data_IF_917855522316
#
_entry.id   IF_917855522316
#
_cell.length_a   1.000
_cell.length_b   1.000
_cell.length_c   1.000
_cell.angle_alpha   90.00
_cell.angle_beta   90.00
_cell.angle_gamma   90.00
#
_symmetry.space_group_name_H-M   'P 1'
#
loop_
_entity.id
_entity.type
_entity.pdbx_description
1 polymer ?
#
# COMPACT_ATOMS: atom_id res chain seq x y z
N UNK A 1 31.35 18.03 1.00
CA UNK A 1 30.94 17.78 -0.06
C UNK A 1 29.70 17.73 -0.58
N UNK A 2 29.75 17.11 -1.91
CA UNK A 2 28.72 17.62 -2.94
C UNK A 2 27.10 17.07 -2.60
N UNK A 3 25.99 18.12 -3.16
CA UNK A 3 24.49 17.59 -2.45
C UNK A 3 24.15 16.14 -3.26
N UNK A 4 25.36 16.21 -4.22
CA UNK A 4 24.64 14.74 -5.06
C UNK A 4 25.34 13.42 -4.40
N UNK A 5 26.75 13.76 -3.50
CA UNK A 5 26.87 12.36 -2.93
C UNK A 5 26.43 11.61 -2.40
N UNK A 6 25.62 12.51 -1.33
CA UNK A 6 24.67 11.93 -0.15
C UNK A 6 23.58 11.00 -1.15
N UNK A 7 22.99 11.82 -2.03
CA UNK A 7 21.81 10.72 -3.01
C UNK A 7 22.58 9.29 -3.64
N UNK A 8 24.11 9.27 -3.99
CA UNK A 8 24.70 8.51 -4.78
C UNK A 8 24.71 7.73 -3.67
N UNK A 9 25.50 7.98 -2.59
CA UNK A 9 25.82 6.68 -1.29
C UNK A 9 23.97 6.16 -1.13
N UNK A 10 23.23 7.11 -0.61
CA UNK A 10 21.76 6.42 -0.33
C UNK A 10 21.21 5.67 -1.49
N UNK A 11 21.24 5.69 -2.74
CA UNK A 11 21.25 4.78 -4.26
C UNK A 11 21.91 3.75 -4.13
N UNK A 12 23.15 3.57 -3.51
CA UNK A 12 24.26 2.55 -3.38
C UNK A 12 23.56 1.66 -1.97
N UNK A 13 22.75 2.04 -1.01
CA UNK A 13 22.55 1.43 0.07
C UNK A 13 21.37 0.64 -0.08
N UNK A 14 20.48 1.30 -0.82
CA UNK A 14 19.03 1.12 -1.27
C UNK A 14 19.08 -0.24 -2.57
N UNK A 15 20.35 -0.04 -3.45
CA UNK A 15 20.48 -1.59 -4.04
C UNK A 15 20.50 -2.47 -3.56
N UNK A 16 21.32 -2.37 -2.58
CA UNK A 16 22.25 -3.38 -1.71
C UNK A 16 20.64 -4.39 -0.83
N UNK A 17 19.66 -3.48 -0.42
CA UNK A 17 18.59 -4.27 0.44
C UNK A 17 17.74 -5.27 -0.49
N UNK A 18 18.02 -5.45 -1.58
CA UNK A 18 17.39 -7.12 -2.10
C UNK A 18 18.13 -7.84 -1.46
N UNK A 19 19.57 -8.15 -1.84
CA UNK A 19 20.16 -9.12 -1.21
C UNK A 19 20.04 -9.13 0.19
N UNK A 20 20.10 -8.04 0.69
CA UNK A 20 19.85 -7.74 2.14
C UNK A 20 18.96 -8.76 2.41
N UNK A 21 17.85 -8.43 2.30
CA UNK A 21 16.38 -9.00 2.81
C UNK A 21 16.41 -9.90 2.22
N UNK A 22 16.47 -10.51 1.39
CA UNK A 22 16.34 -11.93 0.61
C UNK A 22 17.30 -13.02 1.58
N UNK A 23 18.02 -12.50 2.10
CA UNK A 23 19.27 -13.74 3.20
C UNK A 23 18.46 -13.65 4.48
N UNK A 24 17.51 -12.72 4.51
CA UNK A 24 16.81 -13.07 6.03
C UNK A 24 15.50 -13.39 5.32
N UNK A 25 14.97 -14.25 4.57
CA UNK A 25 13.79 -14.87 3.68
C UNK A 25 12.53 -13.85 3.44
N UNK A 26 12.87 -12.87 3.41
CA UNK A 26 11.75 -11.76 3.04
C UNK A 26 12.02 -11.45 1.10
N UNK A 27 10.83 -11.70 0.68
CA UNK A 27 10.99 -11.61 -0.91
C UNK A 27 11.40 -10.48 -1.23
N UNK A 28 11.95 -10.15 -2.29
CA UNK A 28 11.95 -9.10 -2.96
C UNK A 28 10.99 -7.98 -3.28
N UNK A 29 9.44 -8.72 -3.97
CA UNK A 29 8.66 -7.76 -4.34
C UNK A 29 7.91 -7.29 -2.92
N UNK A 30 8.22 -7.61 -1.96
CA UNK A 30 7.98 -6.95 -0.58
C UNK A 30 9.22 -5.95 -0.76
N UNK A 31 10.46 -5.80 -0.82
CA UNK A 31 11.40 -4.86 -0.65
C UNK A 31 10.89 -3.92 -1.70
N UNK A 32 11.11 -4.38 -3.05
CA UNK A 32 10.22 -3.43 -3.93
C UNK A 32 9.24 -2.58 -3.63
N UNK A 33 7.64 -2.88 -3.29
CA UNK A 33 6.60 -2.63 -2.70
C UNK A 33 7.13 -1.17 -1.94
N UNK A 34 7.60 -1.45 -0.70
CA UNK A 34 8.26 -0.44 0.04
C UNK A 34 9.09 0.28 -0.29
N UNK A 35 10.27 0.58 -1.27
CA UNK A 35 10.63 0.81 -2.32
C UNK A 35 10.09 2.02 -3.09
N UNK A 36 9.12 1.67 -3.71
CA UNK A 36 8.12 2.51 -4.84
C UNK A 36 7.63 3.41 -3.79
N UNK A 37 7.55 3.25 -2.18
CA UNK A 37 7.12 4.86 -1.53
C UNK A 37 8.50 5.32 -1.45
N UNK A 38 8.85 6.66 -1.89
CA UNK A 38 9.40 7.67 -2.04
C UNK A 38 10.11 7.94 -0.25
N UNK A 39 10.48 7.18 0.23
CA UNK A 39 11.06 7.30 1.81
C UNK A 39 12.36 7.63 1.82
N UNK A 40 13.25 8.13 2.35
CA UNK A 40 14.85 8.51 2.25
C UNK A 40 15.20 7.91 3.84
N UNK A 41 14.57 7.61 4.78
CA UNK A 41 14.80 7.28 6.28
C UNK A 41 15.16 5.39 6.55
N UNK A 42 16.10 4.91 6.09
CA UNK A 42 16.45 3.59 6.21
C UNK A 42 15.59 2.75 7.00
N UNK A 43 15.76 4.14 8.95
CA UNK A 43 15.22 2.84 9.88
C UNK A 43 13.30 2.62 9.34
N UNK A 44 13.08 3.92 8.24
CA UNK A 44 11.09 3.38 8.23
C UNK A 44 10.93 2.81 7.47
N UNK A 45 12.12 2.70 6.35
CA UNK A 45 12.18 1.63 5.32
C UNK A 45 12.35 0.16 5.91
N UNK A 46 13.35 -0.08 7.03
CA UNK A 46 13.07 -1.17 7.39
C UNK A 46 11.77 -1.54 8.73
N UNK A 47 11.46 -0.95 8.67
CA UNK A 47 10.09 -0.65 9.79
C UNK A 47 8.36 -1.36 9.00
N UNK A 48 8.43 -0.65 7.49
CA UNK A 48 7.95 -0.88 6.54
C UNK A 48 8.22 -2.23 5.98
N UNK A 49 9.36 -2.75 5.35
CA UNK A 49 9.92 -4.19 5.37
C UNK A 49 9.27 -5.07 5.97
N UNK A 50 9.54 -4.91 7.03
CA UNK A 50 9.08 -6.30 8.29
C UNK A 50 7.96 -6.29 8.42
N UNK A 51 7.00 -5.06 8.79
CA UNK A 51 5.36 -5.17 9.28
C UNK A 51 4.74 -5.84 7.23
N UNK A 52 5.35 -5.03 6.21
CA UNK A 52 4.76 -5.58 4.69
C UNK A 52 5.21 -7.08 4.79
N UNK A 53 5.78 -7.59 4.96
CA UNK A 53 6.84 -9.48 5.16
C UNK A 53 5.37 -10.13 5.87
N UNK A 54 5.13 -9.92 6.95
CA UNK A 54 4.36 -10.65 8.04
C UNK A 54 3.34 -10.31 7.05
N UNK A 55 2.64 -9.70 6.98
CA UNK A 55 1.38 -9.08 6.13
C UNK A 55 1.22 -10.30 5.24
N UNK A 56 2.02 -9.92 4.45
CA UNK A 56 1.99 -10.98 2.70
C UNK A 56 1.69 -12.28 3.20
N UNK A 57 1.98 -12.63 4.07
CA UNK A 57 1.82 -14.18 4.34
C UNK A 57 0.60 -14.39 5.00
N UNK A 58 -0.43 -13.12 5.36
CA UNK A 58 -1.69 -13.83 5.34
C UNK A 58 -2.79 -14.42 4.37
N UNK A 59 -3.46 -14.35 4.31
CA UNK A 59 -4.39 -14.73 3.38
C UNK A 59 -5.52 -13.69 2.71
N UNK A 60 -5.43 -12.82 3.95
CA UNK A 60 -6.21 -11.20 3.49
C UNK A 60 -5.54 -10.80 2.27
N UNK A 61 -4.18 -10.16 2.56
CA UNK A 61 -3.27 -9.56 1.68
C UNK A 61 -3.45 -10.09 -0.07
N UNK A 62 -3.50 -11.61 -0.14
CA UNK A 62 -3.02 -12.33 -1.48
C UNK A 62 -4.60 -11.60 -1.55
N UNK A 63 -5.52 -11.72 -0.90
CA UNK A 63 -7.53 -11.19 -1.43
C UNK A 63 -7.18 -9.81 -1.95
N UNK A 64 -6.74 -9.16 -0.95
CA UNK A 64 -6.73 -7.57 -1.43
C UNK A 64 -5.82 -7.14 -2.35
N UNK A 65 -4.39 -8.22 -2.36
CA UNK A 65 -3.12 -8.04 -3.68
C UNK A 65 -4.33 -8.21 -5.21
N UNK A 66 -5.12 -9.33 -5.51
CA UNK A 66 -6.19 -9.45 -6.49
C UNK A 66 -7.43 -8.81 -6.35
N UNK A 67 -7.89 -8.02 -5.47
CA UNK A 67 -8.70 -7.02 -5.57
C UNK A 67 -7.98 -5.44 -6.48
N UNK A 68 -6.93 -5.32 -5.74
CA UNK A 68 -6.30 -4.30 -6.13
C UNK A 68 -5.72 -4.12 -7.71
N UNK A 69 -5.50 -5.37 -8.17
CA UNK A 69 -5.01 -5.93 -9.25
C UNK A 69 -5.83 -5.85 -10.41
N UNK A 70 -7.17 -6.27 -9.80
CA UNK A 70 -8.82 -5.94 -10.85
C UNK A 70 -8.85 -4.59 -10.70
N UNK A 71 -9.17 -3.66 -9.77
CA UNK A 71 -9.57 -2.32 -10.04
C UNK A 71 -7.88 -2.28 -10.63
N UNK A 72 -7.12 -1.98 -10.89
CA UNK A 72 -5.88 -1.08 -11.75
C UNK A 72 -5.60 -1.65 -13.16
N UNK A 73 -6.38 -2.85 -13.06
CA UNK A 73 -6.71 -3.57 -14.53
C UNK A 73 -7.99 -2.62 -15.47
N UNK A 74 -9.51 -2.20 -14.61
CA UNK A 74 -10.12 -2.04 -14.70
C UNK A 74 -10.00 -0.17 -15.21
N UNK A 75 -9.09 0.57 -14.08
CA UNK A 75 -8.65 2.02 -14.14
C UNK A 75 -7.85 2.18 -15.44
N UNK A 76 -7.10 1.26 -15.85
CA UNK A 76 -5.86 0.79 -16.99
C UNK A 76 -6.67 1.15 -18.02
N UNK A 77 -8.15 0.58 -18.65
CA UNK A 77 -8.84 0.64 -19.68
C UNK A 77 -9.86 1.92 -19.47
N UNK A 78 -10.04 2.40 -18.47
CA UNK A 78 -10.81 3.74 -18.64
C UNK A 78 -9.42 4.84 -19.22
N UNK A 79 -10.42 5.64 -20.18
CA UNK A 79 -9.92 6.90 -20.97
C UNK A 79 -9.32 8.15 -19.66
N UNK A 80 -9.92 7.85 -18.79
CA UNK A 80 -9.91 9.00 -17.47
C UNK A 80 -9.16 8.59 -16.64
N UNK A 81 -8.01 9.38 -16.84
CA UNK A 81 -6.47 9.37 -15.98
C UNK A 81 -6.58 10.16 -15.32
N UNK A 82 -7.73 11.37 -14.80
CA UNK A 82 -7.53 12.27 -13.75
C UNK A 82 -9.05 12.30 -12.95
N UNK A 83 -9.42 10.92 -12.41
CA UNK A 83 -10.58 10.89 -11.66
C UNK A 83 -10.75 12.19 -10.55
N UNK A 84 -11.67 12.83 -10.71
CA UNK A 84 -12.40 13.80 -9.71
C UNK A 84 -12.70 12.86 -8.93
N UNK A 85 -12.51 13.60 -7.12
CA UNK A 85 -13.06 12.91 -5.95
C UNK A 85 -14.57 12.18 -6.39
N UNK A 86 -14.83 11.15 -5.72
CA UNK A 86 -16.27 10.28 -6.35
C UNK A 86 -17.51 11.31 -5.79
N UNK A 87 -18.28 11.86 -6.96
CA UNK A 87 -19.68 12.29 -5.98
C UNK A 87 -20.89 11.40 -5.34
N UNK A 88 -20.98 11.62 -3.85
CA UNK A 88 -21.60 10.32 -3.22
C UNK A 88 -23.27 10.50 -3.52
N UNK A 89 -23.65 11.74 -4.46
CA UNK A 89 -24.69 11.70 -4.98
C UNK A 89 -25.24 11.20 -5.98
N UNK A 90 -24.23 10.64 -6.63
CA UNK A 90 -24.20 9.69 -7.58
C UNK A 90 -24.41 8.49 -7.53
N UNK A 91 -24.25 8.00 -6.47
CA UNK A 91 -24.51 6.66 -5.87
C UNK A 91 -25.88 5.84 -6.19
N UNK A 92 -25.77 4.80 -6.78
CA UNK A 92 -26.98 4.09 -6.86
C UNK A 92 -27.32 2.61 -6.02
N UNK A 93 -26.21 2.07 -5.67
CA UNK A 93 -26.44 0.87 -5.52
C UNK A 93 -25.68 1.00 -3.70
N UNK A 94 -25.99 0.23 -2.72
CA UNK A 94 -25.75 0.14 -1.39
C UNK A 94 -24.46 0.16 -1.55
N UNK A 95 -23.38 -1.06 -1.99
CA UNK A 95 -21.95 -1.05 -2.18
C UNK A 95 -21.89 -0.61 -2.57
N UNK A 96 -21.98 1.01 -3.42
CA UNK A 96 -20.64 2.04 -3.59
C UNK A 96 -20.80 2.63 -2.26
N UNK A 97 -21.67 3.10 -1.50
CA UNK A 97 -21.80 3.77 -0.35
C UNK A 97 -21.34 2.91 0.69
N UNK A 98 -21.42 2.11 0.51
CA UNK A 98 -20.75 1.09 1.66
C UNK A 98 -19.11 1.00 1.42
N UNK A 99 -18.64 0.79 0.36
CA UNK A 99 -17.16 0.69 -0.02
C UNK A 99 -16.67 2.18 0.00
N UNK A 100 -17.22 3.37 -0.36
CA UNK A 100 -16.70 4.78 0.15
C UNK A 100 -16.53 5.39 1.53
N UNK A 101 -17.90 4.95 2.50
CA UNK A 101 -18.18 4.73 3.68
C UNK A 101 -16.48 3.78 4.39
N UNK A 102 -15.99 2.73 3.92
CA UNK A 102 -14.76 2.36 4.43
C UNK A 102 -13.76 2.55 3.48
N UNK A 103 -13.74 3.06 3.15
CA UNK A 103 -12.44 3.56 2.26
C UNK A 103 -12.48 4.93 3.05
N UNK A 104 -13.13 5.73 3.40
CA UNK A 104 -12.92 7.46 3.75
C UNK A 104 -12.23 7.23 5.51
N UNK A 105 -13.28 5.92 6.22
CA UNK A 105 -13.03 5.54 7.53
C UNK A 105 -11.52 4.82 7.69
N UNK A 106 -10.96 4.10 6.70
CA UNK A 106 -9.54 3.39 6.58
C UNK A 106 -9.02 4.86 6.10
N UNK A 107 -9.07 5.68 5.85
CA UNK A 107 -8.00 6.71 5.29
C UNK A 107 -8.18 7.93 6.65
N UNK A 108 -8.82 8.08 7.73
CA UNK A 108 -9.24 8.63 8.47
C UNK A 108 -7.93 7.55 9.72
N UNK A 109 -8.56 6.33 9.89
CA UNK A 109 -7.76 5.74 10.77
C UNK A 109 -6.33 5.34 10.73
N UNK A 110 -5.61 5.48 9.20
CA UNK A 110 -4.79 5.21 9.09
C UNK A 110 -3.93 6.44 9.22
N UNK A 111 -4.30 7.53 8.96
CA UNK A 111 -3.40 8.94 9.39
C UNK A 111 -2.50 9.04 10.47
N UNK A 112 -2.92 8.65 11.54
CA UNK A 112 -2.11 8.78 12.96
C UNK A 112 -1.23 7.47 13.07
N UNK A 113 -1.45 6.56 12.29
CA UNK A 113 -1.07 4.64 12.21
C UNK A 113 0.41 4.96 11.63
N UNK A 114 0.27 5.77 10.59
CA UNK A 114 1.08 5.74 9.68
C UNK A 114 2.48 6.82 10.42
N UNK A 115 2.16 7.79 10.97
CA UNK A 115 2.97 9.09 11.70
C UNK A 115 2.99 8.59 12.52
N UNK A 116 2.63 7.58 13.44
CA UNK A 116 3.43 7.21 14.17
C UNK A 116 4.70 5.59 14.02
N UNK A 117 4.38 5.88 13.14
CA UNK A 117 5.58 4.49 12.34
C UNK A 117 4.33 2.75 12.29
N UNK A 118 3.36 2.73 13.29
CA UNK A 118 2.59 1.47 13.23
C UNK A 118 2.04 0.71 12.10
N UNK A 119 2.89 0.03 11.57
CA UNK A 119 2.82 -0.35 10.01
C UNK A 119 1.82 -1.40 9.80
N UNK A 120 2.66 -2.16 11.37
CA UNK A 120 1.26 -3.56 11.60
C UNK A 120 -0.06 -3.39 11.51
N UNK A 121 -0.40 -2.46 12.26
CA UNK A 121 -1.88 -2.06 12.77
C UNK A 121 -2.22 -1.60 11.40
N UNK A 122 -1.84 -0.76 11.03
CA UNK A 122 -1.95 0.33 9.38
C UNK A 122 -2.40 -1.17 8.34
N UNK A 123 -1.58 -1.99 8.29
CA UNK A 123 -1.96 -2.98 7.23
C UNK A 123 -2.92 -4.16 7.66
N UNK A 124 -3.28 -4.07 9.09
CA UNK A 124 -4.79 -4.58 9.45
C UNK A 124 -6.02 -3.97 9.45
N UNK A 125 -5.72 -2.54 9.34
CA UNK A 125 -6.79 -1.75 9.00
C UNK A 125 -7.30 -1.48 7.75
N UNK A 126 -6.29 -1.55 6.95
CA UNK A 126 -6.04 -1.92 5.40
C UNK A 126 -7.23 -3.06 5.04
N UNK A 127 -6.61 -4.25 5.84
CA UNK A 127 -7.42 -5.65 6.01
C UNK A 127 -9.05 -5.35 5.90
N UNK A 128 -9.38 -4.50 6.54
CA UNK A 128 -10.83 -4.14 6.53
C UNK A 128 -11.51 -4.17 5.54
N UNK A 129 -10.97 -3.48 4.53
CA UNK A 129 -11.35 -2.98 3.16
C UNK A 129 -12.15 -4.57 2.27
N UNK A 130 -11.26 -5.54 2.64
CA UNK A 130 -11.86 -6.77 2.13
C UNK A 130 -13.00 -7.28 1.34
N UNK A 131 -13.91 -7.07 2.79
CA UNK A 131 -15.20 -7.45 2.38
C UNK A 131 -16.17 -6.27 1.56
N UNK A 132 -15.70 -4.65 1.90
CA UNK A 132 -16.63 -3.68 1.02
C UNK A 132 -16.15 -4.00 -0.29
N UNK A 133 -14.86 -4.33 -0.51
CA UNK A 133 -14.40 -4.76 -1.81
C UNK A 133 -15.05 -5.62 -2.60
N UNK A 134 -14.89 -6.70 -2.05
CA UNK A 134 -15.44 -8.04 -2.69
C UNK A 134 -17.20 -7.32 -2.84
N UNK A 135 -17.77 -6.97 -1.92
CA UNK A 135 -19.10 -6.70 -1.73
C UNK A 135 -19.28 -5.97 -3.11
N UNK A 136 -18.62 -5.00 -3.53
CA UNK A 136 -18.45 -3.76 -5.12
C UNK A 136 -18.49 -4.47 -5.55
N UNK A 137 -17.86 -5.78 -6.16
CA UNK A 137 -17.66 -5.98 -7.03
C UNK A 137 -18.33 -7.42 -7.57
N UNK A 138 -19.51 -7.57 -6.44
CA UNK A 138 -20.69 -8.81 -6.88
C UNK A 138 -21.65 -8.52 -7.64
#
# INVERSE_FOLDING_TARGET
>A
MAPDTADQVLQYLLERLDSWYESQSIHVDVVRAVLAVETRQLHDIDLRIKALAAFAETDTAQHLAAANKRVANILAKSDEQDAAPPDSSLFQEPAEHALHNAVTEAGHALTPLIAARNYHTALEQLATLRAPVDDFFE
#
